data_IF_903663582994
#
_entry.id   IF_903663582994
#
_cell.length_a   1.000
_cell.length_b   1.000
_cell.length_c   1.000
_cell.angle_alpha   90.00
_cell.angle_beta   90.00
_cell.angle_gamma   90.00
#
_symmetry.space_group_name_H-M   'P 1'
#
loop_
_entity.id
_entity.type
_entity.pdbx_description
1 polymer ?
#
# COMPACT_ATOMS: atom_id res chain seq x y z
N UNK A 1 37.79 39.90 -28.37
CA UNK A 1 36.90 41.13 -28.29
C UNK A 1 36.03 40.97 -26.96
N UNK A 2 36.25 42.06 -26.56
CA UNK A 2 34.82 42.56 -25.41
C UNK A 2 34.26 41.45 -24.46
N UNK A 3 35.11 41.75 -23.14
CA UNK A 3 34.27 41.64 -21.93
C UNK A 3 32.47 42.24 -21.83
N UNK A 4 31.69 42.05 -20.85
CA UNK A 4 31.40 42.04 -19.92
C UNK A 4 30.27 41.19 -19.61
N UNK A 5 29.78 40.78 -18.49
CA UNK A 5 29.62 40.64 -17.00
C UNK A 5 28.68 40.44 -15.75
N UNK A 6 28.68 40.06 -15.13
CA UNK A 6 27.81 39.42 -13.97
C UNK A 6 27.16 41.19 -13.53
N UNK A 7 25.20 40.99 -13.29
CA UNK A 7 25.12 41.81 -12.31
C UNK A 7 23.84 41.00 -11.02
N UNK A 8 24.56 41.28 -10.68
CA UNK A 8 23.80 40.79 -8.89
C UNK A 8 22.91 42.43 -8.52
N UNK A 9 21.52 42.12 -8.25
CA UNK A 9 20.96 43.02 -7.42
C UNK A 9 20.45 42.47 -6.13
N UNK A 10 20.66 42.81 -5.02
CA UNK A 10 19.92 42.99 -4.06
C UNK A 10 19.55 44.28 -3.51
N UNK A 11 18.11 44.40 -2.83
CA UNK A 11 17.49 45.69 -1.99
C UNK A 11 16.25 45.67 -2.06
N UNK A 12 15.48 46.03 -1.36
CA UNK A 12 14.11 46.71 -1.19
C UNK A 12 13.09 46.03 0.23
N UNK A 13 13.73 46.08 0.90
CA UNK A 13 12.01 46.48 2.42
C UNK A 13 11.62 47.73 2.72
N UNK A 14 10.21 47.32 2.73
CA UNK A 14 9.82 48.46 3.38
C UNK A 14 8.62 47.89 4.11
N UNK A 15 8.43 48.59 5.62
CA UNK A 15 7.13 48.13 6.48
C UNK A 15 5.77 48.97 5.80
N UNK A 16 4.61 48.30 6.69
CA UNK A 16 3.79 48.72 6.67
C UNK A 16 3.00 48.59 7.94
N UNK A 17 2.59 49.76 8.90
CA UNK A 17 2.11 48.95 10.14
C UNK A 17 0.50 49.43 10.35
N UNK A 18 -0.16 48.84 10.78
CA UNK A 18 -1.65 48.49 10.62
C UNK A 18 -1.82 47.83 12.10
N UNK A 19 -2.79 48.63 13.01
CA UNK A 19 -3.43 47.63 14.14
C UNK A 19 -4.82 46.98 14.00
N UNK A 20 -4.44 45.72 14.87
CA UNK A 20 -5.34 44.99 15.40
C UNK A 20 -5.22 44.24 16.69
N UNK A 21 -5.76 44.73 17.74
CA UNK A 21 -5.73 44.12 19.23
C UNK A 21 -6.54 42.85 19.08
N UNK A 22 -6.17 41.64 19.32
CA UNK A 22 -6.88 40.85 21.08
C UNK A 22 -5.83 40.37 21.45
N UNK A 23 -6.45 40.19 22.89
CA UNK A 23 -5.34 39.57 23.50
C UNK A 23 -5.84 38.36 23.87
N UNK A 24 -5.02 37.09 23.74
CA UNK A 24 -4.73 35.75 24.89
C UNK A 24 -3.68 35.61 24.98
N UNK A 25 -3.54 35.18 26.81
CA UNK A 25 -2.05 35.05 26.89
C UNK A 25 -2.60 33.02 27.07
N UNK A 26 -1.67 32.34 26.72
CA UNK A 26 -1.34 31.96 27.41
C UNK A 26 0.77 31.29 27.13
N UNK A 27 1.04 30.68 28.73
CA UNK A 27 2.48 30.80 29.07
C UNK A 27 3.53 29.88 28.12
N UNK A 28 4.11 30.44 27.66
CA UNK A 28 5.75 29.82 27.46
C UNK A 28 6.61 28.77 28.51
N UNK A 29 6.44 27.78 28.31
CA UNK A 29 7.34 27.14 29.28
C UNK A 29 8.15 26.38 28.74
N UNK A 30 9.49 27.51 29.50
CA UNK A 30 10.27 26.99 28.77
C UNK A 30 11.48 25.42 29.78
N UNK A 31 11.50 24.90 28.65
CA UNK A 31 12.31 23.17 29.08
C UNK A 31 13.57 23.79 28.78
N UNK A 32 14.15 23.72 29.89
CA UNK A 32 15.92 23.88 30.53
C UNK A 32 16.25 22.55 30.00
N UNK A 33 16.73 21.98 29.43
CA UNK A 33 17.73 20.63 29.10
C UNK A 33 19.18 20.75 29.70
N UNK A 34 18.87 19.72 30.56
CA UNK A 34 20.08 19.49 31.81
C UNK A 34 21.68 19.31 30.72
N UNK A 35 22.62 19.84 31.23
CA UNK A 35 23.77 19.61 30.60
C UNK A 35 24.51 18.41 30.98
N UNK A 36 24.44 17.15 30.34
CA UNK A 36 25.00 16.15 30.72
C UNK A 36 26.75 16.27 30.59
N UNK A 37 26.96 16.44 32.13
CA UNK A 37 28.51 16.91 31.94
C UNK A 37 29.30 15.20 31.95
N UNK A 38 29.91 15.01 31.06
CA UNK A 38 30.71 14.16 30.65
C UNK A 38 32.17 14.18 31.37
N UNK A 39 32.64 13.49 32.32
CA UNK A 39 34.66 13.26 32.84
C UNK A 39 34.85 12.87 31.72
N UNK A 40 36.25 12.87 31.29
CA UNK A 40 37.01 12.23 30.26
C UNK A 40 37.59 11.35 31.51
N UNK A 41 37.68 9.78 30.82
CA UNK A 41 38.24 9.10 31.49
C UNK A 41 40.21 9.02 31.54
N UNK A 42 40.87 8.58 32.30
CA UNK A 42 42.19 8.72 32.36
C UNK A 42 42.83 7.14 33.04
N UNK A 43 43.80 6.72 32.31
CA UNK A 43 44.18 5.60 32.37
C UNK A 43 44.59 4.44 33.91
N UNK A 44 44.58 3.78 34.01
CA UNK A 44 45.36 2.73 34.64
C UNK A 44 45.33 2.42 36.69
N UNK A 45 45.05 0.83 36.63
CA UNK A 45 45.70 0.31 37.71
C UNK A 45 45.44 0.71 39.08
N UNK A 46 44.31 0.10 39.65
CA UNK A 46 44.55 -1.16 40.82
C UNK A 46 44.41 -0.66 42.18
N UNK A 47 44.19 -1.81 42.68
CA UNK A 47 43.57 -2.27 44.09
C UNK A 47 42.10 -1.77 44.11
N UNK A 48 41.81 -2.72 45.81
CA UNK A 48 40.53 -3.23 46.32
C UNK A 48 39.77 -2.17 47.83
N UNK A 49 38.79 -2.47 47.66
CA UNK A 49 37.84 -2.41 48.87
C UNK A 49 37.80 -1.16 49.00
N UNK A 50 36.67 -1.04 49.67
CA UNK A 50 35.47 -1.84 51.09
C UNK A 50 34.10 -1.66 50.35
N UNK A 51 33.04 -1.92 50.66
CA UNK A 51 31.47 -1.91 50.36
C UNK A 51 30.89 -0.91 51.42
N UNK A 52 30.36 0.12 51.11
CA UNK A 52 29.30 1.05 52.18
C UNK A 52 28.45 1.00 51.52
N UNK A 53 27.13 0.58 52.01
CA UNK A 53 25.94 0.63 51.61
C UNK A 53 24.90 1.89 52.05
N UNK A 54 24.70 2.52 51.20
CA UNK A 54 23.64 3.72 51.50
C UNK A 54 22.42 3.53 51.38
N UNK A 55 21.43 3.05 51.93
CA UNK A 55 19.79 3.01 51.60
C UNK A 55 19.18 3.66 52.33
N UNK A 56 19.02 4.89 51.20
CA UNK A 56 18.13 5.97 51.16
C UNK A 56 16.56 5.08 51.17
N UNK A 57 15.97 5.76 52.34
CA UNK A 57 14.06 5.04 51.99
C UNK A 57 13.62 6.89 51.41
N UNK A 58 13.10 5.85 49.93
CA UNK A 58 12.29 6.57 49.01
C UNK A 58 11.23 6.52 49.38
N UNK A 59 10.14 7.25 49.85
CA UNK A 59 8.62 7.11 50.16
C UNK A 59 7.58 6.71 48.89
N UNK A 60 7.53 5.81 49.21
CA UNK A 60 6.13 5.16 47.97
C UNK A 60 4.94 6.54 47.90
N UNK A 61 4.59 6.85 46.95
CA UNK A 61 3.94 7.71 46.28
C UNK A 61 2.87 6.82 45.17
N UNK A 62 1.72 6.22 45.37
CA UNK A 62 0.86 5.55 44.58
C UNK A 62 0.40 6.48 43.96
N UNK A 63 0.68 6.58 42.93
CA UNK A 63 -0.02 7.35 41.30
C UNK A 63 -1.17 5.91 41.25
N UNK A 64 -2.21 6.30 41.23
CA UNK A 64 -3.35 5.37 40.97
C UNK A 64 -3.59 6.05 39.31
N UNK A 65 -2.94 5.51 38.45
CA UNK A 65 -2.56 6.17 37.21
C UNK A 65 -4.00 4.70 36.66
N UNK A 66 -5.02 5.04 36.02
CA UNK A 66 -6.37 4.65 35.38
C UNK A 66 -5.89 3.76 34.48
N UNK A 67 -4.74 2.84 34.17
CA UNK A 67 -4.54 1.86 33.29
C UNK A 67 -6.26 1.52 32.97
N UNK A 68 -6.46 2.09 31.97
CA UNK A 68 -7.37 1.80 30.04
C UNK A 68 -6.86 0.54 29.70
N UNK A 69 -6.36 -0.45 29.66
CA UNK A 69 -6.03 -1.49 29.50
C UNK A 69 -6.32 -1.78 28.27
N UNK A 70 -6.10 -0.57 27.04
CA UNK A 70 -5.73 -0.81 25.62
C UNK A 70 -4.83 -1.41 25.50
N UNK A 71 -4.95 -2.91 25.14
CA UNK A 71 -3.82 -4.09 24.29
C UNK A 71 -3.24 -3.31 23.12
N UNK A 72 -2.26 -2.42 23.03
CA UNK A 72 -1.49 -2.05 22.33
C UNK A 72 -0.76 -3.26 21.60
N UNK A 73 -1.47 -4.32 21.06
CA UNK A 73 -0.53 -5.23 20.04
C UNK A 73 -0.18 -4.03 19.00
N UNK A 74 1.11 -3.49 19.05
CA UNK A 74 1.92 -2.53 17.67
C UNK A 74 1.58 -3.93 16.86
N UNK A 75 0.65 -3.55 15.54
CA UNK A 75 0.42 -4.68 14.25
C UNK A 75 1.88 -4.63 13.88
N UNK A 76 3.00 -5.44 13.10
CA UNK A 76 3.77 -5.71 12.48
C UNK A 76 2.72 -5.29 11.28
N UNK A 77 3.73 -4.21 10.46
CA UNK A 77 3.07 -3.99 9.19
C UNK A 77 2.90 -5.00 8.26
N UNK A 78 3.51 -6.23 8.11
CA UNK A 78 3.15 -7.10 7.22
C UNK A 78 1.94 -7.51 7.92
N UNK A 79 1.51 -7.69 8.66
CA UNK A 79 0.04 -8.47 9.76
C UNK A 79 -1.19 -7.62 9.34
N UNK A 80 -0.87 -5.91 8.81
CA UNK A 80 -1.86 -4.85 8.12
C UNK A 80 -2.82 -5.57 7.07
N UNK A 81 -3.96 -5.58 7.16
CA UNK A 81 -4.78 -6.01 6.10
C UNK A 81 -5.89 -5.20 5.77
N UNK A 82 -6.00 -3.66 5.82
CA UNK A 82 -6.76 -2.81 5.59
C UNK A 82 -6.34 -1.68 5.82
N UNK A 83 -6.99 -0.65 4.72
CA UNK A 83 -6.32 0.82 5.21
C UNK A 83 -6.38 1.60 6.39
N UNK A 84 -7.52 1.08 7.00
CA UNK A 84 -8.11 1.52 8.59
C UNK A 84 -6.74 1.35 9.09
N UNK A 85 -6.31 0.02 9.68
CA UNK A 85 -5.28 -0.58 10.31
C UNK A 85 -4.04 -0.05 9.40
N UNK A 86 -3.51 0.28 8.58
CA UNK A 86 -2.46 1.11 8.22
C UNK A 86 -2.82 2.44 8.67
N UNK A 87 -3.39 3.15 8.59
CA UNK A 87 -3.87 4.62 9.08
C UNK A 87 -3.51 5.22 10.40
N UNK A 88 -3.82 3.29 11.35
CA UNK A 88 -4.13 3.57 12.51
C UNK A 88 -2.01 2.89 12.73
N UNK A 89 -1.69 1.82 12.27
CA UNK A 89 -0.17 1.70 11.84
C UNK A 89 0.69 2.77 12.12
N UNK A 90 0.67 3.99 11.22
CA UNK A 90 1.43 5.10 10.72
C UNK A 90 1.04 6.27 12.08
N UNK A 91 -0.39 6.20 12.24
CA UNK A 91 -0.21 7.25 13.59
C UNK A 91 0.12 6.98 14.44
N UNK A 92 0.56 5.95 14.79
CA UNK A 92 0.81 5.27 16.12
C UNK A 92 2.83 4.71 15.66
N UNK A 93 3.38 4.86 14.86
CA UNK A 93 4.72 5.10 14.68
C UNK A 93 5.31 6.06 13.75
N UNK A 94 4.64 7.25 13.56
CA UNK A 94 4.96 8.28 12.90
C UNK A 94 5.56 8.34 11.66
N UNK A 95 4.68 7.69 10.89
CA UNK A 95 5.15 7.79 9.61
C UNK A 95 5.07 8.35 8.57
N UNK A 96 6.20 8.59 7.73
CA UNK A 96 6.22 9.87 6.82
C UNK A 96 4.95 9.61 5.56
N UNK A 97 3.51 10.10 5.66
CA UNK A 97 2.94 10.03 5.02
C UNK A 97 2.80 10.64 3.28
N UNK A 98 3.99 11.17 2.95
CA UNK A 98 4.72 11.34 1.62
C UNK A 98 5.98 10.46 1.17
N UNK A 99 5.84 9.93 1.77
CA UNK A 99 6.81 8.44 1.71
C UNK A 99 6.40 7.54 0.19
N UNK A 100 7.33 7.25 -0.37
CA UNK A 100 6.62 6.54 -1.23
C UNK A 100 5.85 5.04 -1.14
N UNK A 101 6.69 4.38 -0.03
CA UNK A 101 6.07 3.40 0.69
C UNK A 101 4.67 3.22 1.00
N UNK A 102 4.68 4.54 2.23
CA UNK A 102 2.85 5.24 2.57
C UNK A 102 1.98 4.92 1.35
N UNK A 103 2.70 5.62 0.16
CA UNK A 103 1.76 5.48 -1.04
C UNK A 103 1.54 4.07 -1.83
N UNK A 104 2.75 3.38 -1.57
CA UNK A 104 2.28 1.90 -2.70
C UNK A 104 1.35 1.68 -1.78
N UNK A 105 1.68 1.50 0.13
CA UNK A 105 1.06 0.24 0.59
C UNK A 105 -0.72 0.79 0.96
N UNK A 106 -0.82 2.24 0.85
CA UNK A 106 -2.27 2.32 0.85
C UNK A 106 -2.99 2.17 -0.24
N UNK A 107 -2.14 2.19 -1.55
CA UNK A 107 -2.37 2.18 -2.64
C UNK A 107 -2.88 -0.10 -3.10
N UNK A 108 -2.20 -0.68 -2.68
CA UNK A 108 -2.26 -2.14 -2.54
C UNK A 108 -3.34 -2.03 -1.22
N UNK A 109 -3.49 -1.42 -0.69
CA UNK A 109 -5.07 -1.81 0.56
C UNK A 109 -6.26 -1.76 0.08
N UNK A 110 -6.31 -0.42 -0.84
CA UNK A 110 -7.37 -0.21 -1.78
C UNK A 110 -7.50 -0.85 -2.94
N UNK A 111 -6.68 -1.66 -3.50
CA UNK A 111 -6.67 -2.59 -4.13
C UNK A 111 -7.19 -3.74 -3.55
N UNK A 112 -6.93 -4.02 -2.56
CA UNK A 112 -7.43 -5.07 -2.24
C UNK A 112 -9.16 -4.94 -1.90
N UNK A 113 -9.36 -3.94 -1.60
CA UNK A 113 -10.60 -3.65 -1.02
C UNK A 113 -11.14 -3.81 -2.03
N UNK A 114 -11.19 -2.98 -2.99
CA UNK A 114 -11.75 -2.96 -4.52
C UNK A 114 -11.81 -4.35 -5.23
N UNK A 115 -10.47 -5.13 -5.39
CA UNK A 115 -10.81 -6.28 -6.00
C UNK A 115 -12.27 -7.45 -4.97
N UNK A 116 -12.03 -7.22 -3.75
CA UNK A 116 -13.28 -7.93 -3.06
C UNK A 116 -14.13 -7.88 -3.08
N UNK A 117 -14.45 -6.42 -2.73
CA UNK A 117 -15.54 -5.57 -3.17
C UNK A 117 -16.58 -5.58 -4.63
N UNK A 118 -15.98 -5.65 -5.64
CA UNK A 118 -16.02 -5.08 -7.05
C UNK A 118 -16.36 -6.48 -7.69
N UNK A 119 -14.80 -7.40 -7.43
CA UNK A 119 -14.88 -8.47 -8.72
C UNK A 119 -14.93 -9.77 -7.89
N UNK A 120 -15.28 -9.40 -6.63
CA UNK A 120 -15.59 -10.98 -5.75
C UNK A 120 -14.60 -11.66 -5.21
N UNK A 121 -12.66 -10.92 -5.66
CA UNK A 121 -11.97 -11.69 -4.91
C UNK A 121 -11.88 -12.02 -3.66
N UNK A 122 -11.58 -13.44 -3.17
CA UNK A 122 -11.78 -13.73 -1.74
C UNK A 122 -10.60 -14.06 -1.04
N UNK A 123 -10.26 -14.16 0.45
CA UNK A 123 -9.50 -14.84 0.98
C UNK A 123 -7.83 -14.08 0.31
N UNK A 124 -7.81 -12.67 -0.53
CA UNK A 124 -7.10 -12.03 -0.63
C UNK A 124 -6.14 -11.82 0.77
N UNK A 125 -4.52 -11.64 0.10
CA UNK A 125 -3.89 -11.13 1.37
C UNK A 125 -2.97 -10.56 0.81
N UNK A 126 -2.42 -9.25 1.45
CA UNK A 126 -1.17 -8.58 1.22
C UNK A 126 0.15 -9.11 1.55
N UNK A 127 0.88 -9.57 0.84
CA UNK A 127 2.35 -9.91 0.93
C UNK A 127 3.37 -8.59 1.12
N UNK A 128 3.32 -8.18 2.31
CA UNK A 128 4.48 -7.17 2.91
C UNK A 128 5.33 -7.75 3.36
N UNK A 129 6.63 -7.06 2.41
CA UNK A 129 8.28 -6.91 3.32
C UNK A 129 9.75 -7.81 1.78
N UNK A 130 10.13 -7.26 2.28
CA UNK A 130 11.60 -8.25 1.56
C UNK A 130 11.48 -9.43 1.08
N UNK A 131 11.15 -10.20 -0.39
CA UNK A 131 11.35 -11.50 -0.70
C UNK A 131 9.75 -11.79 -1.35
N UNK A 132 8.87 -10.92 -1.16
CA UNK A 132 7.55 -10.98 -1.81
C UNK A 132 7.49 -11.61 -3.50
N UNK A 133 8.79 -11.56 -3.68
CA UNK A 133 9.22 -11.62 -5.36
C UNK A 133 8.07 -11.37 -6.45
N UNK A 134 7.69 -9.97 -6.05
CA UNK A 134 6.93 -8.91 -7.09
C UNK A 134 5.69 -9.06 -7.04
N UNK A 135 4.80 -9.88 -6.16
CA UNK A 135 3.66 -10.12 -5.55
C UNK A 135 3.21 -9.38 -4.45
N UNK A 136 1.86 -8.43 -4.87
CA UNK A 136 1.60 -7.09 -3.31
C UNK A 136 0.24 -7.56 -2.93
N UNK A 137 -0.47 -8.72 -3.66
CA UNK A 137 -1.82 -9.39 -3.05
C UNK A 137 -1.51 -10.63 -3.90
N UNK A 138 -2.08 -11.38 -3.09
CA UNK A 138 -2.59 -12.98 -3.42
C UNK A 138 -4.65 -13.81 -3.21
N UNK A 139 -4.35 -14.27 -3.24
CA UNK A 139 -6.08 -15.23 -3.11
C UNK A 139 -7.09 -15.86 -4.12
N UNK A 140 -8.16 -15.54 -4.10
CA UNK A 140 -8.67 -16.34 -4.43
C UNK A 140 -10.04 -15.71 -5.48
N UNK A 141 -10.57 -16.05 -6.86
CA UNK A 141 -11.56 -15.03 -7.50
C UNK A 141 -12.26 -16.06 -8.05
N UNK A 142 -13.62 -15.73 -6.94
CA UNK A 142 -14.71 -16.77 -7.21
C UNK A 142 -15.35 -15.84 -8.30
N UNK A 143 -15.47 -17.22 -9.17
CA UNK A 143 -16.04 -16.97 -10.67
C UNK A 143 -17.71 -17.19 -10.27
N UNK A 144 -18.17 -18.00 -9.93
CA UNK A 144 -19.46 -18.58 -9.77
C UNK A 144 -20.44 -17.47 -10.04
N UNK A 145 -20.42 -16.49 -9.46
CA UNK A 145 -21.64 -15.42 -9.98
C UNK A 145 -21.66 -14.97 -11.40
N UNK A 146 -20.31 -15.07 -12.13
CA UNK A 146 -20.33 -14.93 -13.61
C UNK A 146 -20.82 -16.10 -14.23
N UNK A 147 -21.13 -17.23 -14.23
CA UNK A 147 -21.84 -18.36 -14.63
C UNK A 147 -23.12 -17.73 -14.97
N UNK A 148 -23.55 -17.49 -16.68
CA UNK A 148 -24.63 -17.53 -16.79
C UNK A 148 -25.75 -18.46 -16.44
N UNK A 149 -27.05 -18.06 -16.34
CA UNK A 149 -28.14 -19.02 -15.80
C UNK A 149 -28.52 -19.91 -17.32
N UNK A 150 -28.14 -20.75 -17.42
CA UNK A 150 -28.30 -21.96 -18.34
C UNK A 150 -27.47 -23.00 -18.30
N UNK A 151 -28.01 -24.38 -18.87
CA UNK A 151 -26.57 -25.48 -18.55
C UNK A 151 -25.90 -25.51 -19.88
N UNK A 152 -25.74 -24.67 -20.96
CA UNK A 152 -25.13 -25.02 -22.23
C UNK A 152 -23.68 -23.84 -22.25
N UNK A 153 -23.66 -23.07 -20.94
CA UNK A 153 -22.61 -21.61 -20.85
C UNK A 153 -21.79 -21.99 -19.97
N UNK A 154 -21.32 -22.98 -19.46
CA UNK A 154 -19.77 -23.59 -18.89
C UNK A 154 -19.19 -22.85 -19.77
N UNK A 155 -18.30 -21.91 -18.67
CA UNK A 155 -16.89 -21.31 -19.63
C UNK A 155 -15.78 -22.08 -20.08
N UNK A 156 -14.63 -21.76 -20.88
CA UNK A 156 -13.47 -22.84 -21.10
C UNK A 156 -12.47 -23.32 -20.04
N UNK A 157 -13.20 -22.45 -18.38
CA UNK A 157 -12.54 -23.27 -17.28
C UNK A 157 -13.90 -24.23 -17.08
N UNK A 158 -14.94 -24.22 -16.95
CA UNK A 158 -16.22 -24.50 -16.10
C UNK A 158 -16.42 -26.09 -17.37
N UNK A 159 -16.30 -25.97 -18.36
CA UNK A 159 -16.44 -27.01 -19.12
C UNK A 159 -15.41 -28.28 -18.95
N UNK A 160 -14.52 -28.08 -17.69
CA UNK A 160 -13.81 -29.35 -17.73
C UNK A 160 -14.02 -29.28 -16.31
N UNK A 161 -14.85 -30.75 -15.63
CA UNK A 161 -15.78 -31.38 -14.76
C UNK A 161 -14.69 -31.07 -13.15
N UNK A 162 -13.82 -30.48 -13.31
CA UNK A 162 -12.64 -30.93 -11.91
C UNK A 162 -12.32 -29.53 -11.64
N UNK A 163 -12.95 -28.78 -12.12
CA UNK A 163 -12.34 -26.88 -11.43
C UNK A 163 -13.43 -26.23 -10.94
N UNK A 164 -13.68 -26.09 -9.69
CA UNK A 164 -14.79 -25.51 -8.56
C UNK A 164 -14.21 -24.17 -9.36
N UNK A 165 -15.50 -23.30 -9.56
CA UNK A 165 -15.24 -21.99 -10.13
C UNK A 165 -15.49 -21.10 -8.69
N UNK A 166 -16.11 -21.49 -7.68
CA UNK A 166 -15.80 -20.62 -6.58
C UNK A 166 -14.44 -20.94 -5.66
N UNK A 167 -13.86 -21.83 -5.71
CA UNK A 167 -12.50 -21.90 -4.88
C UNK A 167 -11.43 -22.46 -5.60
N UNK A 168 -11.27 -22.28 -6.80
CA UNK A 168 -10.04 -23.11 -7.49
C UNK A 168 -9.19 -22.18 -8.20
N UNK A 169 -9.91 -20.86 -8.89
CA UNK A 169 -9.39 -20.20 -9.32
C UNK A 169 -8.66 -19.00 -8.24
N UNK A 170 -7.31 -19.00 -8.34
CA UNK A 170 -6.15 -18.25 -7.78
C UNK A 170 -6.04 -17.16 -8.66
N UNK A 171 -5.83 -16.06 -8.15
CA UNK A 171 -5.34 -14.66 -8.66
C UNK A 171 -4.33 -14.43 -7.41
N UNK A 172 -3.32 -13.71 -8.45
CA UNK A 172 -1.97 -12.91 -8.09
C UNK A 172 -1.87 -11.73 -8.57
N UNK A 173 -1.78 -10.61 -8.15
CA UNK A 173 -1.53 -9.40 -8.04
C UNK A 173 -0.58 -8.72 -7.33
N UNK A 174 0.41 -7.80 -9.14
CA UNK A 174 0.74 -6.55 -8.30
C UNK A 174 -0.03 -5.72 -8.87
N UNK A 175 0.41 -4.35 -7.99
CA UNK A 175 0.26 -3.30 -8.16
C UNK A 175 1.48 -2.28 -8.38
N UNK A 176 1.07 -1.12 -9.50
CA UNK A 176 1.63 -0.16 -9.82
C UNK A 176 1.26 0.97 -9.61
N UNK A 177 1.66 1.63 -8.47
CA UNK A 177 1.32 3.10 -7.78
C UNK A 177 2.53 4.05 -9.08
N UNK A 178 2.45 4.21 -10.31
CA UNK A 178 3.08 5.23 -10.96
C UNK A 178 2.23 6.22 -11.69
N UNK A 179 2.63 7.28 -11.56
CA UNK A 179 2.54 8.37 -12.75
C UNK A 179 2.23 8.94 -14.55
N UNK A 180 3.28 7.84 -14.50
CA UNK A 180 3.97 6.90 -16.04
C UNK A 180 2.92 6.36 -16.61
N UNK A 181 2.50 5.90 -17.66
CA UNK A 181 1.94 4.68 -18.79
C UNK A 181 2.93 3.95 -18.28
N UNK A 182 2.35 2.73 -18.57
CA UNK A 182 3.18 1.13 -18.30
C UNK A 182 3.86 0.59 -19.19
N UNK A 183 4.94 0.57 -18.88
CA UNK A 183 5.52 0.11 -20.17
C UNK A 183 6.17 -1.33 -20.15
N UNK A 184 6.47 -1.76 -21.51
CA UNK A 184 6.74 -3.27 -21.45
C UNK A 184 7.51 -4.09 -20.47
N UNK A 185 8.38 -3.72 -20.13
CA UNK A 185 9.36 -3.75 -19.11
C UNK A 185 8.96 -4.75 -17.91
N UNK A 186 7.66 -4.31 -17.32
CA UNK A 186 6.98 -4.08 -16.43
C UNK A 186 5.99 -5.57 -16.67
N UNK A 187 5.39 -5.85 -17.91
CA UNK A 187 4.76 -6.86 -18.50
C UNK A 187 5.74 -7.80 -18.41
N UNK A 188 7.17 -8.09 -19.13
CA UNK A 188 7.94 -8.93 -19.30
C UNK A 188 8.29 -9.15 -17.76
N UNK A 189 8.27 -8.68 -16.54
CA UNK A 189 8.48 -8.84 -15.48
C UNK A 189 7.13 -9.30 -14.79
N UNK A 190 6.19 -9.20 -15.26
CA UNK A 190 4.73 -9.61 -14.49
C UNK A 190 5.18 -11.61 -15.04
N UNK A 191 5.88 -11.42 -16.04
CA UNK A 191 5.89 -12.74 -16.70
C UNK A 191 6.73 -13.92 -15.98
N UNK A 192 7.74 -13.24 -15.37
CA UNK A 192 8.97 -13.98 -15.06
C UNK A 192 7.98 -14.01 -13.15
N UNK A 193 7.60 -13.45 -12.65
CA UNK A 193 6.86 -13.71 -11.05
C UNK A 193 5.97 -14.38 -11.52
N UNK A 194 5.36 -14.47 -12.47
CA UNK A 194 4.12 -15.81 -12.49
C UNK A 194 4.73 -17.13 -12.68
N UNK A 195 5.93 -17.24 -13.82
CA UNK A 195 6.19 -18.65 -14.00
C UNK A 195 7.36 -18.96 -12.43
N UNK A 196 7.44 -17.78 -11.74
CA UNK A 196 8.51 -18.38 -10.64
C UNK A 196 7.27 -18.74 -9.25
N UNK A 197 5.73 -18.14 -9.16
CA UNK A 197 4.97 -18.91 -8.41
C UNK A 197 4.11 -19.77 -8.89
N UNK A 198 3.99 -20.42 -10.08
CA UNK A 198 3.21 -21.01 -10.96
C UNK A 198 3.91 -22.19 -11.83
N UNK A 199 4.41 -23.05 -10.64
CA UNK A 199 4.93 -24.49 -11.36
C UNK A 199 3.84 -25.44 -12.10
N UNK A 200 2.83 -25.62 -11.31
CA UNK A 200 2.30 -26.89 -12.30
C UNK A 200 0.82 -26.92 -13.08
N UNK A 201 1.01 -27.57 -14.36
CA UNK A 201 -0.07 -27.25 -15.08
C UNK A 201 -0.98 -27.53 -14.88
N UNK A 202 -1.57 -27.53 -13.87
CA UNK A 202 -3.08 -27.34 -12.96
C UNK A 202 -3.45 -25.76 -12.85
N UNK A 203 -2.13 -25.14 -12.00
CA UNK A 203 -2.57 -24.52 -11.72
C UNK A 203 -1.92 -23.02 -13.08
N UNK A 204 -1.30 -23.41 -13.48
CA UNK A 204 -1.27 -22.55 -14.86
C UNK A 204 -2.41 -22.15 -15.82
N UNK A 205 -3.74 -23.24 -15.26
CA UNK A 205 -5.10 -23.50 -16.17
C UNK A 205 -6.04 -22.25 -14.62
N UNK A 206 -5.71 -22.45 -13.93
CA UNK A 206 -6.61 -21.81 -12.88
C UNK A 206 -5.75 -20.27 -11.70
N UNK A 207 -4.76 -20.09 -12.45
CA UNK A 207 -4.00 -19.04 -11.82
C UNK A 207 -4.15 -18.24 -12.45
N UNK A 208 -4.31 -16.32 -12.80
CA UNK A 208 -4.25 -15.49 -13.06
C UNK A 208 -3.62 -14.43 -12.70
N UNK A 209 -2.35 -13.37 -13.11
CA UNK A 209 -1.82 -12.32 -12.79
C UNK A 209 -2.55 -11.09 -12.96
N UNK A 210 -2.89 -10.35 -12.35
CA UNK A 210 -3.58 -9.07 -12.61
C UNK A 210 -2.43 -7.95 -12.44
N UNK A 211 -2.30 -6.78 -12.97
CA UNK A 211 -1.57 -5.44 -12.96
C UNK A 211 -2.68 -4.63 -12.74
N UNK A 212 -2.41 -3.97 -11.55
CA UNK A 212 -3.16 -2.84 -11.15
C UNK A 212 -2.53 -1.63 -11.07
N UNK A 213 -3.26 -0.70 -12.07
CA UNK A 213 -2.05 0.91 -12.03
C UNK A 213 -3.20 1.91 -12.28
N UNK A 214 -2.55 3.09 -12.02
CA UNK A 214 -3.81 4.23 -12.29
C UNK A 214 -3.63 4.19 -13.17
N UNK A 215 -2.12 4.67 -14.43
CA UNK A 215 -2.37 4.86 -15.62
C UNK A 215 -2.48 3.65 -16.75
N UNK A 216 -2.81 3.93 -17.97
CA UNK A 216 -2.69 2.97 -19.17
C UNK A 216 -1.54 2.33 -19.28
N UNK A 217 -1.78 1.13 -20.30
CA UNK A 217 -0.55 0.35 -20.79
C UNK A 217 0.14 1.26 -21.82
N UNK A 218 1.41 1.62 -22.49
CA UNK A 218 1.80 1.89 -23.66
C UNK A 218 1.01 0.50 -24.41
N UNK A 219 1.25 1.73 -26.17
CA UNK A 219 0.78 0.55 -27.01
C UNK A 219 1.62 -0.65 -26.87
N UNK A 220 3.15 -0.87 -26.73
CA UNK A 220 3.79 -2.14 -26.74
C UNK A 220 3.65 -2.95 -25.78
N UNK A 221 3.52 -2.39 -24.20
CA UNK A 221 3.02 -2.95 -23.37
C UNK A 221 1.24 -3.81 -23.45
N UNK A 222 1.13 -2.98 -24.25
CA UNK A 222 -0.67 -4.14 -24.66
C UNK A 222 -0.25 -5.09 -25.51
N UNK A 223 0.87 -4.78 -26.86
CA UNK A 223 1.48 -5.90 -27.65
C UNK A 223 1.61 -7.23 -27.01
N UNK A 224 2.79 -6.64 -25.98
CA UNK A 224 3.31 -7.94 -25.07
C UNK A 224 2.47 -8.37 -24.19
N UNK A 225 1.05 -7.83 -23.60
CA UNK A 225 0.41 -8.71 -22.58
C UNK A 225 -0.55 -9.26 -23.37
N UNK A 226 -0.68 -9.17 -25.03
CA UNK A 226 -1.65 -9.64 -25.58
C UNK A 226 -0.79 -11.39 -26.22
N UNK A 227 0.15 -11.22 -27.00
CA UNK A 227 1.27 -12.26 -26.72
C UNK A 227 1.52 -13.34 -26.11
N UNK A 228 1.87 -12.88 -24.48
CA UNK A 228 1.98 -13.62 -23.68
C UNK A 228 1.15 -14.78 -23.43
N UNK A 229 1.67 -15.78 -23.22
CA UNK A 229 0.90 -17.02 -22.86
C UNK A 229 0.36 -17.39 -21.34
N UNK A 230 0.43 -16.16 -20.67
CA UNK A 230 -0.25 -16.43 -19.04
C UNK A 230 -1.30 -15.97 -19.28
N UNK A 231 -2.30 -16.03 -18.57
CA UNK A 231 -3.61 -15.11 -18.60
C UNK A 231 -3.71 -14.18 -17.76
N UNK A 232 -3.53 -13.24 -18.25
CA UNK A 232 -3.39 -11.48 -17.92
C UNK A 232 -4.51 -10.69 -17.54
N UNK A 233 -4.79 -9.96 -17.09
CA UNK A 233 -5.53 -8.64 -16.84
C UNK A 233 -4.56 -7.30 -16.40
N UNK A 234 -4.80 -6.19 -17.15
CA UNK A 234 -4.67 -5.01 -16.73
C UNK A 234 -6.18 -4.26 -16.02
N UNK A 235 -6.01 -3.88 -14.40
CA UNK A 235 -6.77 -3.50 -13.89
C UNK A 235 -6.45 -1.82 -13.77
N UNK A 236 -7.18 -0.55 -14.83
CA UNK A 236 -7.03 0.62 -14.05
C UNK A 236 -7.83 0.92 -12.50
N UNK A 237 -6.78 1.77 -11.75
CA UNK A 237 -7.68 2.04 -10.51
C UNK A 237 -7.20 3.44 -10.05
N UNK A 238 -7.80 4.42 -9.89
CA UNK A 238 -7.29 5.59 -9.45
C UNK A 238 -6.65 5.47 -7.98
N UNK A 239 -5.55 6.05 -7.62
CA UNK A 239 -4.99 6.15 -6.47
C UNK A 239 -5.61 6.82 -5.27
N UNK A 240 -5.99 6.67 -4.24
CA UNK A 240 -6.37 6.90 -3.31
C UNK A 240 -5.69 8.29 -3.11
N UNK A 241 -6.35 9.54 -2.84
CA UNK A 241 -6.15 10.84 -2.13
C UNK A 241 -6.63 11.52 -0.76
N UNK A 242 -6.24 11.52 0.32
CA UNK A 242 -6.80 12.28 1.74
C UNK A 242 -7.31 13.39 1.08
N UNK A 243 -8.10 13.55 2.19
CA UNK A 243 -8.54 15.10 2.46
C UNK A 243 -7.20 16.02 2.78
N UNK A 244 -7.70 17.09 3.03
CA UNK A 244 -6.59 18.16 3.84
C UNK A 244 -7.07 17.91 5.32
N UNK A 245 -7.75 17.74 5.69
CA UNK A 245 -8.29 18.21 7.04
C UNK A 245 -7.65 17.04 8.27
N UNK A 246 -8.25 15.88 7.46
CA UNK A 246 -7.74 14.71 8.25
C UNK A 246 -7.81 13.24 7.60
N UNK A 247 -6.14 13.35 7.08
CA UNK A 247 -5.39 12.14 6.41
C UNK A 247 -5.30 10.94 7.78
N UNK A 248 -6.13 10.83 8.54
CA UNK A 248 -6.40 9.82 9.15
C UNK A 248 -7.41 8.89 9.63
N UNK A 249 -8.47 10.22 9.00
CA UNK A 249 -9.77 9.83 9.24
C UNK A 249 -10.47 8.54 7.42
N UNK A 250 -9.99 7.47 7.21
CA UNK A 250 -10.17 6.81 6.15
C UNK A 250 -11.84 7.11 5.41
N UNK A 251 -12.72 7.98 5.86
CA UNK A 251 -14.20 8.16 5.39
C UNK A 251 -14.11 9.69 4.84
N UNK A 252 -12.67 10.24 4.63
CA UNK A 252 -12.72 11.87 4.15
C UNK A 252 -11.98 11.44 2.83
N UNK A 253 -11.01 9.95 2.57
CA UNK A 253 -10.41 10.02 1.58
C UNK A 253 -11.03 9.47 0.14
N UNK A 254 -10.71 9.94 -0.86
CA UNK A 254 -11.31 10.32 -2.13
C UNK A 254 -10.63 9.09 -3.06
N UNK A 255 -11.31 8.53 -4.16
CA UNK A 255 -10.23 7.83 -5.14
C UNK A 255 -10.37 6.41 -5.34
N UNK A 256 -10.04 5.55 -5.43
CA UNK A 256 -10.05 4.13 -5.31
C UNK A 256 -11.11 3.63 -6.71
N UNK A 257 -11.18 4.28 -7.73
CA UNK A 257 -12.35 4.18 -8.38
C UNK A 257 -11.66 3.30 -9.50
N UNK A 258 -12.92 2.38 -9.99
CA UNK A 258 -11.84 1.14 -11.40
C UNK A 258 -12.43 1.67 -12.39
N UNK A 259 -11.36 1.93 -13.22
CA UNK A 259 -11.64 2.33 -14.66
C UNK A 259 -11.57 1.29 -15.60
N UNK A 260 -10.92 1.54 -16.92
CA UNK A 260 -11.24 0.25 -18.48
C UNK A 260 -10.35 -0.54 -17.50
N UNK A 261 -10.87 -2.29 -17.75
CA UNK A 261 -10.14 -3.46 -17.72
C UNK A 261 -10.15 -3.87 -18.83
N UNK A 262 -8.57 -4.31 -18.63
CA UNK A 262 -7.91 -5.25 -20.24
C UNK A 262 -7.77 -6.38 -20.01
N UNK A 263 -8.53 -7.44 -19.98
CA UNK A 263 -8.12 -9.13 -20.17
C UNK A 263 -7.34 -9.12 -21.66
N UNK A 264 -6.34 -9.80 -21.49
CA UNK A 264 -5.37 -10.38 -22.47
C UNK A 264 -6.29 -11.72 -23.35
N UNK A 265 -5.39 -11.96 -24.27
CA UNK A 265 -6.15 -13.05 -25.62
C UNK A 265 -6.32 -14.35 -25.09
N UNK A 266 -5.54 -14.54 -24.05
CA UNK A 266 -5.71 -16.26 -23.05
C UNK A 266 -6.51 -16.14 -22.10
N UNK A 267 -6.00 -14.92 -21.38
CA UNK A 267 -7.35 -14.72 -20.10
C UNK A 267 -9.07 -14.93 -20.65
N UNK A 268 -9.32 -14.21 -21.80
CA UNK A 268 -10.67 -13.86 -22.34
C UNK A 268 -11.04 -15.34 -23.19
N UNK A 269 -10.13 -16.14 -23.93
CA UNK A 269 -10.40 -17.60 -23.62
C UNK A 269 -10.70 -18.38 -22.98
N UNK A 270 -10.45 -18.41 -21.71
CA UNK A 270 -10.29 -19.10 -19.98
C UNK A 270 -12.02 -18.63 -19.73
N UNK A 271 -12.50 -17.49 -20.08
CA UNK A 271 -13.24 -16.90 -19.24
C UNK A 271 -14.72 -16.48 -20.13
N UNK A 272 -14.38 -17.39 -21.35
CA UNK A 272 -15.71 -16.94 -22.63
C UNK A 272 -16.49 -18.28 -21.69
N UNK A 273 -17.39 -17.77 -21.54
CA UNK A 273 -18.64 -18.37 -21.45
C UNK A 273 -19.80 -17.97 -20.22
N UNK A 274 -19.00 -16.87 -19.43
CA UNK A 274 -19.17 -16.27 -18.51
C UNK A 274 -19.26 -14.99 -18.43
N UNK A 275 -20.37 -14.10 -18.19
CA UNK A 275 -20.64 -12.52 -18.52
C UNK A 275 -20.30 -11.64 -17.50
N UNK A 276 -18.31 -11.84 -17.73
CA UNK A 276 -17.80 -11.24 -16.83
C UNK A 276 -17.69 -9.53 -17.14
N UNK A 277 -17.48 -9.55 -18.61
CA UNK A 277 -17.62 -8.36 -19.44
C UNK A 277 -18.71 -7.78 -19.26
N UNK A 278 -20.21 -8.10 -19.02
CA UNK A 278 -20.76 -7.16 -18.43
C UNK A 278 -21.25 -7.21 -17.06
N UNK A 279 -20.36 -7.42 -16.00
CA UNK A 279 -20.50 -6.96 -15.04
C UNK A 279 -19.24 -6.27 -14.90
N UNK A 280 -18.31 -6.27 -15.40
CA UNK A 280 -17.03 -5.64 -15.36
C UNK A 280 -17.75 -3.91 -16.34
N UNK A 281 -18.38 -3.56 -17.49
CA UNK A 281 -18.60 -2.43 -18.07
C UNK A 281 -19.50 -2.15 -17.30
N UNK A 282 -20.73 -2.95 -16.19
CA UNK A 282 -21.93 -2.26 -15.45
C UNK A 282 -21.25 -1.64 -14.11
N UNK A 283 -20.38 -1.68 -13.57
CA UNK A 283 -19.70 -0.94 -12.35
C UNK A 283 -18.82 0.23 -12.85
N UNK A 284 -18.85 0.77 -13.97
CA UNK A 284 -18.17 1.96 -14.71
C UNK A 284 -19.02 2.83 -14.61
N UNK A 285 -20.74 3.02 -14.60
CA UNK A 285 -21.44 4.04 -14.81
C UNK A 285 -22.27 3.89 -13.59
#
# INVERSE_FOLDING_TARGET
MSWIGEVVVLAGARYHVGHGVSEFCFSLATCIAPMIYIPRCPTARGKSLPSVRYHYRYKTAIFLACRVSSSRNASILRDVQSCQQYLEYCKSNDTNLQSSVFRGTMYELAVKHVLESQLNCQNLTRSGGTGDYGIDLFGQWDLSQYQRAGKAAAGALAAKSDIDLASDVSVLVQCKNHSGKIGATVVRELGGIYDYHVKTRTARRTTFMFLVSPEPLTPSAHAQLNTSSIPMAHIRMSAMQPDAQDVFDLASWSGAKVGPVYLNSKLRRLLQGLDIEKHLIRRQL
#
